data_IF_578241687364
#
_entry.id   IF_578241687364
#
_cell.length_a   1.000
_cell.length_b   1.000
_cell.length_c   1.000
_cell.angle_alpha   90.00
_cell.angle_beta   90.00
_cell.angle_gamma   90.00
#
_symmetry.space_group_name_H-M   'P 1'
#
loop_
_entity.id
_entity.type
_entity.pdbx_description
1 polymer ?
#
# COMPACT_ATOMS: atom_id res chain seq x y z
N UNK A 1 1.07 16.48 6.57
CA UNK A 1 0.99 16.62 4.72
C UNK A 1 0.73 15.36 3.95
N UNK A 2 -0.54 15.14 3.33
CA UNK A 2 -0.41 14.52 2.07
C UNK A 2 -0.04 15.18 0.83
N UNK A 3 -0.03 14.28 -0.44
CA UNK A 3 0.18 14.70 -1.33
C UNK A 3 -1.03 14.61 -2.66
N UNK A 4 -1.92 15.75 -2.68
CA UNK A 4 -3.26 15.79 -3.34
C UNK A 4 -3.06 15.64 -4.90
N UNK A 5 -1.93 16.72 -5.20
CA UNK A 5 -1.73 17.35 -6.82
C UNK A 5 -0.63 16.27 -7.36
N UNK A 6 -1.12 15.54 -8.51
CA UNK A 6 0.38 14.83 -9.36
C UNK A 6 1.44 16.11 -9.92
N UNK A 7 2.49 16.68 -9.08
CA UNK A 7 3.56 17.66 -9.25
C UNK A 7 4.60 17.23 -10.08
N UNK A 8 5.61 17.80 -9.91
CA UNK A 8 6.67 17.58 -10.27
C UNK A 8 8.03 16.48 -10.26
N UNK A 9 7.39 16.53 -8.49
CA UNK A 9 8.60 15.55 -7.82
C UNK A 9 7.72 13.86 -8.12
N UNK A 10 6.17 13.62 -8.42
CA UNK A 10 5.66 12.66 -8.61
C UNK A 10 6.14 12.37 -9.95
N UNK A 11 5.89 13.53 -10.85
CA UNK A 11 6.21 12.95 -12.08
C UNK A 11 7.60 13.04 -12.61
N UNK A 12 8.67 13.08 -11.85
CA UNK A 12 10.29 12.60 -11.74
C UNK A 12 10.39 11.36 -10.86
N UNK A 13 9.71 10.72 -10.11
CA UNK A 13 9.66 9.53 -9.69
C UNK A 13 9.14 8.36 -10.76
N UNK A 14 8.15 8.77 -11.14
CA UNK A 14 7.59 7.97 -11.99
C UNK A 14 7.96 7.64 -14.01
N UNK A 15 8.54 8.96 -13.71
CA UNK A 15 9.40 9.21 -15.76
C UNK A 15 10.68 9.07 -15.28
N UNK A 16 11.58 8.95 -14.23
CA UNK A 16 12.97 9.54 -14.68
C UNK A 16 13.40 8.39 -13.51
N UNK A 17 13.01 8.49 -12.80
CA UNK A 17 13.27 7.27 -11.67
C UNK A 17 12.71 5.87 -11.42
N UNK A 18 11.61 5.70 -12.61
CA UNK A 18 10.86 4.47 -13.39
C UNK A 18 10.68 3.82 -12.27
N UNK A 19 10.74 4.90 -10.48
CA UNK A 19 9.74 3.91 -9.37
C UNK A 19 8.39 3.50 -9.36
N UNK A 20 7.79 2.25 -8.89
CA UNK A 20 6.43 1.78 -8.59
C UNK A 20 5.99 2.51 -7.53
N UNK A 21 5.05 3.23 -8.16
CA UNK A 21 3.86 4.47 -6.46
C UNK A 21 2.74 3.85 -6.63
N UNK A 22 1.93 4.27 -5.56
CA UNK A 22 0.52 3.98 -5.70
C UNK A 22 -0.01 4.99 -5.55
N UNK A 23 -1.54 5.33 -6.06
CA UNK A 23 -2.70 6.23 -5.72
C UNK A 23 -3.67 5.79 -5.20
N UNK A 24 -4.11 6.51 -4.45
CA UNK A 24 -5.32 6.04 -3.43
C UNK A 24 -6.45 7.42 -3.33
N UNK A 25 -7.77 7.07 -3.36
CA UNK A 25 -8.81 7.82 -4.01
C UNK A 25 -9.81 7.25 -2.16
N UNK A 26 -9.78 8.51 -1.77
CA UNK A 26 -10.52 8.66 -0.36
C UNK A 26 -12.00 8.63 -0.58
N UNK A 27 -12.44 8.22 0.44
CA UNK A 27 -14.62 8.39 0.71
C UNK A 27 -14.66 9.21 -0.27
N UNK A 28 -14.26 10.64 -0.12
CA UNK A 28 -14.88 11.53 -0.12
C UNK A 28 -14.43 12.29 -1.74
N UNK A 29 -13.34 11.29 -2.30
CA UNK A 29 -12.91 11.69 -3.55
C UNK A 29 -11.70 12.11 -3.82
N UNK A 30 -11.37 12.73 -2.57
CA UNK A 30 -9.64 13.04 -2.60
C UNK A 30 -8.50 12.22 -2.81
N UNK A 31 -7.89 12.47 -4.36
CA UNK A 31 -6.83 11.59 -4.31
C UNK A 31 -5.62 12.01 -3.85
N UNK A 32 -4.99 11.00 -3.26
CA UNK A 32 -3.81 11.11 -2.53
C UNK A 32 -2.50 10.22 -3.36
N UNK A 33 -1.22 10.70 -3.77
CA UNK A 33 -0.58 10.12 -4.12
C UNK A 33 0.81 9.60 -3.36
N UNK A 34 1.77 8.69 -3.32
CA UNK A 34 2.34 8.30 -2.69
C UNK A 34 3.62 8.92 -3.30
N UNK A 35 3.90 9.98 -2.86
CA UNK A 35 5.03 10.45 -2.98
C UNK A 35 6.28 10.32 -1.72
N UNK A 36 6.93 8.80 -2.42
CA UNK A 36 8.06 8.28 -1.71
C UNK A 36 9.07 9.36 -1.94
N UNK A 37 9.99 9.18 -1.02
CA UNK A 37 11.28 9.87 -0.92
C UNK A 37 11.22 11.90 -1.38
N UNK A 38 10.08 11.95 -0.74
CA UNK A 38 10.11 13.88 -1.11
C UNK A 38 10.99 14.30 -0.17
N UNK A 39 11.54 15.72 -0.63
CA UNK A 39 12.74 16.29 0.09
C UNK A 39 11.90 17.27 1.07
N UNK A 40 12.99 16.78 1.94
CA UNK A 40 12.15 17.10 3.06
C UNK A 40 11.06 16.65 4.32
N UNK A 41 10.95 15.70 3.64
CA UNK A 41 9.41 14.80 4.22
C UNK A 41 10.56 13.17 4.82
N UNK A 42 10.60 13.12 5.79
CA UNK A 42 11.19 11.71 6.38
C UNK A 42 10.24 10.89 6.17
N UNK A 43 8.97 10.90 6.98
CA UNK A 43 7.74 10.36 6.83
C UNK A 43 7.03 9.52 5.46
N UNK A 44 7.05 8.06 5.44
CA UNK A 44 6.60 7.95 4.30
C UNK A 44 5.01 8.17 3.90
N UNK A 45 5.07 7.85 3.05
CA UNK A 45 3.77 8.91 2.74
C UNK A 45 2.39 8.05 2.68
N UNK A 46 3.09 6.67 3.25
CA UNK A 46 1.71 5.48 3.77
C UNK A 46 1.63 6.02 5.34
N UNK A 47 2.55 6.20 6.05
CA UNK A 47 2.11 6.89 7.68
C UNK A 47 1.69 7.91 7.75
N UNK A 48 1.73 9.42 6.78
CA UNK A 48 1.59 10.11 6.45
C UNK A 48 -0.37 10.22 6.16
N UNK A 49 -0.45 9.16 5.34
CA UNK A 49 -2.01 8.90 4.86
C UNK A 49 -2.75 8.62 5.78
N UNK A 50 -1.96 6.88 6.99
CA UNK A 50 -2.39 6.71 7.86
C UNK A 50 -2.89 7.65 9.16
N UNK A 51 -2.05 8.75 9.75
CA UNK A 51 -2.66 9.92 10.02
C UNK A 51 -3.34 10.76 9.92
N UNK A 52 -3.34 11.10 8.77
CA UNK A 52 -4.54 11.93 7.95
C UNK A 52 -6.03 11.26 8.15
N UNK A 53 -6.11 10.42 7.53
CA UNK A 53 -7.15 9.26 7.48
C UNK A 53 -7.79 9.31 9.20
N UNK A 54 -6.83 8.98 10.18
CA UNK A 54 -7.16 8.79 11.18
C UNK A 54 -7.82 10.08 11.90
N UNK A 55 -7.10 11.06 11.31
CA UNK A 55 -7.22 12.52 12.53
C UNK A 55 -8.52 13.70 11.18
N UNK A 56 -9.47 12.85 10.57
CA UNK A 56 -10.07 13.47 9.47
C UNK A 56 -11.09 12.44 9.31
N UNK A 57 -11.01 11.36 9.60
CA UNK A 57 -12.24 10.20 9.64
C UNK A 57 -12.31 9.76 8.54
N UNK A 58 -11.27 9.43 7.53
CA UNK A 58 -11.50 9.56 6.55
C UNK A 58 -11.05 7.96 6.30
N UNK A 59 -11.43 7.27 5.38
CA UNK A 59 -10.59 5.94 4.87
C UNK A 59 -10.36 5.85 3.15
N UNK A 60 -9.98 4.55 2.71
CA UNK A 60 -9.31 4.63 1.25
C UNK A 60 -10.42 3.95 0.29
N UNK A 61 -10.90 4.94 -0.35
CA UNK A 61 -12.11 3.99 -1.21
C UNK A 61 -11.71 3.03 -2.49
N UNK A 62 -10.76 3.79 -2.89
CA UNK A 62 -9.74 2.73 -4.37
C UNK A 62 -8.30 3.02 -4.19
N UNK A 63 -7.92 1.93 -4.66
CA UNK A 63 -6.55 1.72 -4.39
C UNK A 63 -5.75 1.49 -6.25
N UNK A 64 -4.66 2.18 -6.63
CA UNK A 64 -4.23 2.15 -7.61
C UNK A 64 -2.44 1.61 -7.74
N UNK A 65 -2.09 1.03 -8.32
CA UNK A 65 -1.01 0.67 -8.77
C UNK A 65 -0.11 1.58 -9.69
N UNK A 66 0.69 2.55 -10.22
CA UNK A 66 1.33 2.80 -10.93
C UNK A 66 2.74 2.61 -11.13
N UNK A 67 3.22 2.23 -12.40
CA UNK A 67 4.08 2.33 -13.18
C UNK A 67 4.72 2.41 -14.40
N UNK A 68 5.74 3.08 -14.71
CA UNK A 68 6.21 3.90 -16.04
C UNK A 68 6.21 2.28 -17.18
N UNK A 69 5.23 2.70 -17.36
CA UNK A 69 5.30 1.56 -19.38
C UNK A 69 4.12 0.46 -19.07
N UNK A 70 3.26 0.70 -17.92
CA UNK A 70 2.00 0.00 -17.65
C UNK A 70 0.76 0.58 -17.63
N UNK A 71 -0.21 0.58 -17.73
CA UNK A 71 -1.45 1.14 -17.04
C UNK A 71 -1.77 1.31 -15.97
N UNK A 72 -2.29 2.43 -15.30
CA UNK A 72 -2.59 2.13 -14.03
C UNK A 72 -3.87 1.11 -13.43
N UNK A 73 -3.62 0.15 -12.62
CA UNK A 73 -4.20 -1.12 -12.57
C UNK A 73 -4.50 -0.97 -10.96
N UNK A 74 -6.41 -1.42 -10.88
CA UNK A 74 -7.02 -0.85 -9.84
C UNK A 74 -6.70 -2.37 -8.99
N UNK A 75 -6.37 -2.28 -7.62
CA UNK A 75 -6.03 -3.16 -6.75
C UNK A 75 -6.89 -3.65 -6.23
N UNK A 76 -7.65 -2.62 -5.39
CA UNK A 76 -8.90 -2.09 -4.25
C UNK A 76 -9.96 -1.65 -4.86
N UNK A 77 -11.28 -1.51 -4.62
CA UNK A 77 -12.30 -0.63 -4.92
C UNK A 77 -13.49 -1.32 -4.27
N UNK A 78 -13.98 -0.05 -3.37
CA UNK A 78 -15.20 -0.27 -2.41
C UNK A 78 -15.90 1.06 -2.27
N UNK A 79 -16.91 1.32 -3.06
CA UNK A 79 -17.58 3.16 -2.99
C UNK A 79 -17.75 3.60 -1.34
N UNK A 80 -17.55 2.43 -0.68
CA UNK A 80 -18.31 2.56 0.76
C UNK A 80 -16.93 2.73 1.92
N UNK A 81 -15.66 2.70 1.06
CA UNK A 81 -14.57 2.54 1.95
C UNK A 81 -13.86 0.98 2.03
N UNK A 82 -12.60 1.24 1.85
CA UNK A 82 -11.40 -0.16 2.26
C UNK A 82 -11.59 -0.72 3.63
N UNK A 83 -12.36 -0.97 4.11
CA UNK A 83 -11.94 -1.44 5.93
C UNK A 83 -10.61 -2.26 6.52
N UNK A 84 -9.77 -2.43 6.90
CA UNK A 84 -8.61 -2.99 7.32
C UNK A 84 -7.57 -3.15 5.94
N UNK A 85 -7.47 -1.98 5.34
CA UNK A 85 -6.68 -2.03 4.19
C UNK A 85 -4.96 -1.50 4.57
N UNK A 86 -3.74 -2.08 3.82
CA UNK A 86 -2.17 -1.27 4.08
C UNK A 86 -1.80 -1.28 2.31
N UNK A 87 -0.78 -0.59 2.70
CA UNK A 87 0.24 -0.32 1.19
C UNK A 87 1.54 -0.51 1.84
N UNK A 88 2.35 -1.38 0.89
CA UNK A 88 3.83 -1.96 1.61
C UNK A 88 4.99 -1.57 0.04
N UNK A 89 5.25 -0.92 0.58
CA UNK A 89 6.61 -1.10 -0.53
C UNK A 89 8.21 -2.05 -0.19
N UNK A 90 8.46 -2.66 -0.97
CA UNK A 90 9.75 -3.38 -1.02
C UNK A 90 10.62 -3.55 -1.65
N UNK A 91 11.52 -3.56 -1.81
CA UNK A 91 13.23 -3.91 -2.86
C UNK A 91 13.89 -5.29 -2.00
N UNK A 92 13.52 -5.33 -2.87
CA UNK A 92 14.71 -7.22 -2.89
C UNK A 92 15.88 -7.09 -4.09
N UNK A 93 16.98 -7.90 -4.13
CA UNK A 93 18.41 -7.86 -4.66
C UNK A 93 18.37 -8.71 -5.04
N UNK A 94 18.54 -9.58 -6.41
CA UNK A 94 18.99 -10.79 -6.08
C UNK A 94 20.67 -10.65 -6.62
N UNK A 95 21.29 -11.48 -5.80
CA UNK A 95 22.89 -11.41 -6.01
C UNK A 95 23.72 -12.62 -6.36
N UNK A 96 24.51 -12.37 -7.72
CA UNK A 96 25.10 -13.69 -8.06
C UNK A 96 26.11 -13.60 -7.27
N UNK A 97 26.61 -15.06 -6.55
CA UNK A 97 27.80 -15.18 -5.59
C UNK A 97 28.85 -15.02 -5.88
N UNK A 98 29.29 -15.12 -7.26
CA UNK A 98 30.64 -14.80 -8.16
C UNK A 98 30.66 -12.96 -8.91
N UNK A 99 29.42 -12.51 -8.97
CA UNK A 99 30.19 -11.26 -9.45
C UNK A 99 29.19 -10.34 -8.07
N UNK A 100 28.96 -10.78 -7.16
CA UNK A 100 28.18 -9.89 -6.33
C UNK A 100 27.06 -8.72 -7.07
N UNK A 101 26.93 -8.58 -8.29
CA UNK A 101 25.54 -8.26 -8.89
C UNK A 101 24.38 -9.07 -9.07
N UNK A 102 23.43 -8.45 -10.19
CA UNK A 102 22.31 -9.08 -9.99
C UNK A 102 20.91 -8.09 -10.08
N UNK A 103 19.73 -8.32 -10.74
CA UNK A 103 18.27 -7.62 -10.68
C UNK A 103 18.19 -6.99 -9.17
N UNK A 104 17.61 -6.09 -9.45
CA UNK A 104 16.85 -5.00 -8.47
C UNK A 104 15.93 -4.96 -8.74
N UNK A 105 14.12 -5.39 -8.07
CA UNK A 105 13.07 -5.82 -7.94
C UNK A 105 12.44 -4.39 -7.07
N UNK A 106 11.21 -4.12 -7.38
CA UNK A 106 10.58 -3.36 -6.62
C UNK A 106 9.60 -3.93 -6.58
N UNK A 107 8.95 -3.77 -4.91
CA UNK A 107 7.95 -4.81 -4.58
C UNK A 107 6.58 -3.43 -4.67
N UNK A 108 5.62 -3.70 -4.78
CA UNK A 108 4.00 -3.05 -3.91
C UNK A 108 3.84 -3.74 -2.95
N UNK A 109 3.11 -4.03 -2.43
CA UNK A 109 2.01 -4.85 -1.84
C UNK A 109 0.94 -4.10 -1.37
N UNK A 110 0.09 -4.87 -1.75
CA UNK A 110 -1.93 -4.30 -1.28
C UNK A 110 -1.77 -5.36 -0.19
N UNK A 111 -3.01 -5.14 1.07
CA UNK A 111 -3.37 -5.62 1.47
C UNK A 111 -4.89 -5.12 1.75
N UNK A 112 -6.12 -6.07 1.98
CA UNK A 112 -6.97 -6.30 2.66
C UNK A 112 -7.45 -7.23 3.40
N UNK A 113 -8.35 -6.67 4.76
CA UNK A 113 -8.40 -8.02 5.67
C UNK A 113 -10.05 -8.61 5.08
N UNK A 114 -9.94 -9.94 5.14
CA UNK A 114 -11.39 -10.05 4.55
C UNK A 114 -12.46 -10.15 5.64
N UNK A 115 -13.70 -10.03 5.24
CA UNK A 115 -15.06 -9.98 6.37
C UNK A 115 -14.67 -11.32 7.31
N UNK A 116 -14.29 -12.69 7.09
CA UNK A 116 -13.74 -13.14 8.46
C UNK A 116 -12.82 -13.11 9.20
N UNK A 117 -12.05 -12.04 9.05
CA UNK A 117 -10.73 -11.68 9.77
C UNK A 117 -9.77 -12.19 10.24
N UNK A 118 -9.59 -13.47 9.49
CA UNK A 118 -8.98 -14.73 9.75
C UNK A 118 -7.64 -14.21 8.87
N UNK A 119 -7.92 -13.79 7.45
CA UNK A 119 -7.41 -13.60 6.44
C UNK A 119 -7.06 -12.42 5.85
N UNK A 120 -5.85 -11.84 5.73
CA UNK A 120 -5.86 -10.50 4.53
C UNK A 120 -5.16 -11.20 2.97
N UNK A 121 -6.26 -10.74 2.29
CA UNK A 121 -5.72 -11.07 1.03
C UNK A 121 -4.57 -9.91 0.49
N UNK A 122 -3.75 -10.32 0.36
CA UNK A 122 -2.55 -9.73 -0.60
C UNK A 122 -2.30 -9.82 -1.53
N UNK A 123 -2.32 -8.88 -2.39
CA UNK A 123 -1.98 -8.60 -3.66
C UNK A 123 -0.56 -7.82 -4.16
N UNK A 124 0.66 -8.59 -5.01
CA UNK A 124 1.94 -7.86 -5.06
C UNK A 124 2.06 -7.71 -6.49
N UNK A 125 2.47 -6.75 -6.89
CA UNK A 125 3.31 -6.15 -7.68
C UNK A 125 4.71 -6.18 -7.81
N UNK A 126 5.53 -6.76 -9.05
CA UNK A 126 6.72 -6.65 -8.32
C UNK A 126 7.54 -5.60 -10.42
N UNK A 127 7.98 -4.76 -10.11
CA UNK A 127 8.88 -4.39 -11.12
C UNK A 127 10.21 -4.42 -11.09
N UNK A 128 11.36 -4.99 -12.35
CA UNK A 128 10.95 -5.65 -13.35
C UNK A 128 9.77 -6.45 -12.58
N UNK A 129 9.11 -7.43 -13.88
CA UNK A 129 8.17 -8.94 -13.77
C UNK A 129 9.35 -9.73 -13.28
N UNK A 130 8.87 -10.39 -12.23
CA UNK A 130 9.50 -11.67 -11.02
C UNK A 130 8.81 -12.76 -11.37
N UNK A 131 9.25 -13.36 -11.92
CA UNK A 131 8.19 -14.75 -11.82
C UNK A 131 8.29 -15.42 -10.82
N UNK A 132 8.98 -15.62 -9.80
CA UNK A 132 9.28 -16.52 -8.52
C UNK A 132 8.37 -16.16 -7.45
N UNK A 133 7.21 -14.70 -7.38
CA UNK A 133 6.58 -14.48 -6.91
C UNK A 133 5.25 -14.27 -7.21
N UNK A 134 4.13 -14.92 -6.37
CA UNK A 134 2.64 -15.26 -6.87
C UNK A 134 2.11 -13.31 -6.50
N UNK A 135 1.08 -13.14 -7.55
CA UNK A 135 0.58 -11.46 -7.55
C UNK A 135 -0.09 -11.74 -6.55
N UNK A 136 -1.32 -12.67 -6.30
CA UNK A 136 -2.18 -13.18 -4.97
C UNK A 136 -1.91 -14.15 -3.91
N UNK A 137 -1.87 -13.96 -3.30
CA UNK A 137 -1.69 -14.83 -1.82
C UNK A 137 -2.63 -14.18 -0.22
N UNK A 138 -3.28 -15.45 -0.36
CA UNK A 138 -4.37 -15.53 0.85
C UNK A 138 -3.27 -15.54 1.87
N UNK A 139 -3.07 -14.66 3.15
CA UNK A 139 -2.49 -14.95 4.21
C UNK A 139 -3.06 -14.74 5.58
N UNK A 140 -2.17 -15.35 6.79
CA UNK A 140 -2.97 -15.75 8.05
C UNK A 140 -2.66 -13.97 8.61
N UNK A 141 -3.75 -13.39 9.77
CA UNK A 141 -4.00 -12.01 9.65
C UNK A 141 -2.86 -12.12 10.87
N UNK A 142 -1.85 -11.51 10.78
CA UNK A 142 -1.06 -10.65 12.18
C UNK A 142 -1.03 -10.11 12.79
N UNK A 143 -0.53 -9.94 13.80
CA UNK A 143 -0.33 -8.67 14.66
C UNK A 143 0.48 -7.34 13.63
N UNK A 144 1.33 -7.92 13.50
CA UNK A 144 2.14 -6.50 12.64
C UNK A 144 1.63 -6.22 11.14
N UNK A 145 0.62 -6.95 10.42
CA UNK A 145 0.09 -6.59 9.40
C UNK A 145 -1.29 -5.91 9.86
N UNK A 146 -1.70 -5.98 10.69
CA UNK A 146 -3.11 -5.44 11.54
C UNK A 146 -2.48 -4.01 11.96
N UNK A 147 -1.73 -3.95 12.57
CA UNK A 147 -0.99 -2.31 13.16
C UNK A 147 -0.54 -1.55 11.80
N UNK A 148 -0.34 -1.89 10.54
CA UNK A 148 -0.13 -0.96 9.30
C UNK A 148 -1.63 -0.30 8.39
N UNK A 149 -2.55 -1.17 8.83
CA UNK A 149 -3.93 -1.21 8.47
C UNK A 149 -4.38 0.30 8.78
N UNK A 150 -5.43 1.06 7.50
CA UNK A 150 -6.54 1.70 7.37
C UNK A 150 -7.47 1.25 7.98
N UNK A 151 -8.20 1.69 9.12
CA UNK A 151 -9.64 1.46 9.25
C UNK A 151 -10.75 2.27 8.71
N UNK A 152 -11.56 2.11 8.63
CA UNK A 152 -12.85 2.78 8.51
C UNK A 152 -13.05 3.30 9.88
N UNK A 153 -13.93 4.58 9.34
CA UNK A 153 -14.76 4.82 11.01
C UNK A 153 -16.24 4.22 11.72
N UNK A 154 -16.39 3.93 12.83
CA UNK A 154 -17.83 3.57 12.97
C UNK A 154 -17.56 2.21 13.43
N UNK A 155 -18.38 1.53 13.60
CA UNK A 155 -18.65 0.06 13.73
C UNK A 155 -17.82 -0.70 12.25
N UNK A 156 -16.02 -1.16 12.94
CA UNK A 156 -15.25 -1.35 11.89
C UNK A 156 -14.63 -3.05 12.38
N UNK A 157 -14.31 -3.66 11.13
CA UNK A 157 -13.38 -5.10 11.90
C UNK A 157 -12.84 -4.70 13.01
N UNK A 158 -11.77 -3.71 13.06
CA UNK A 158 -11.10 -3.34 13.99
C UNK A 158 -11.87 -3.52 15.58
N UNK A 159 -12.61 -3.33 15.27
CA UNK A 159 -13.18 -3.42 16.89
C UNK A 159 -13.95 -4.68 17.68
N UNK A 160 -13.85 -5.90 15.98
CA UNK A 160 -14.11 -7.04 16.66
C UNK A 160 -13.67 -7.94 17.73
N UNK A 161 -13.56 -8.39 18.56
CA UNK A 161 -12.90 -9.27 19.56
C UNK A 161 -11.94 -9.83 18.42
N UNK A 162 -11.65 -10.59 17.54
CA UNK A 162 -10.96 -11.46 16.94
C UNK A 162 -9.48 -10.45 16.61
N UNK A 163 -9.81 -9.13 15.98
CA UNK A 163 -8.56 -8.65 15.85
C UNK A 163 -8.58 -7.34 16.83
N UNK A 164 -8.71 -7.42 17.94
CA UNK A 164 -8.53 -7.08 19.69
C UNK A 164 -7.50 -8.03 20.33
N UNK A 165 -7.88 -8.78 20.31
CA UNK A 165 -7.38 -10.07 20.39
C UNK A 165 -5.91 -9.97 19.57
N UNK A 166 -5.76 -10.07 17.99
CA UNK A 166 -4.69 -10.11 17.38
C UNK A 166 -3.69 -9.51 17.69
N UNK A 167 -4.60 -7.67 17.92
CA UNK A 167 -3.86 -6.23 17.92
C UNK A 167 -2.88 -6.37 19.23
N UNK A 168 -3.81 -7.08 20.99
CA UNK A 168 -3.18 -6.75 21.75
C UNK A 168 -2.56 -8.10 22.30
N UNK A 169 -2.40 -9.04 21.96
CA UNK A 169 -1.49 -9.83 22.00
C UNK A 169 -1.96 -10.99 23.06
#
# INVERSE_FOLDING_TARGET
MICTVRDEHIRKLIMEDISMTWKCTLDDGTVVWGDYERPGVPESPWVRLQEFCKENGRCVAKAQVIVMGAPEEVVFEDENGLDGFFIARGFSKDIDMVTGDGPSYQHMTFGLLEDSLERVDVKKYSWPECEFEDFSQKRKATQENLSFMIWRDGETKKQSEQVQVTLNG
#
